data_IF_774667305239
#
_entry.id   IF_774667305239
#
_cell.length_a   1.000
_cell.length_b   1.000
_cell.length_c   1.000
_cell.angle_alpha   90.00
_cell.angle_beta   90.00
_cell.angle_gamma   90.00
#
_symmetry.space_group_name_H-M   'P 1'
#
loop_
_entity.id
_entity.type
_entity.pdbx_description
1 polymer ?
#
# COMPACT_ATOMS: atom_id res chain seq x y z
N UNK A 1 5.65 1.82 -12.30
CA UNK A 1 4.27 1.52 -12.53
C UNK A 1 4.42 -0.13 -11.80
N UNK A 2 3.43 -0.27 -10.79
CA UNK A 2 3.37 -1.60 -10.58
C UNK A 2 1.81 -2.43 -10.97
N UNK A 3 1.21 -3.32 -12.06
CA UNK A 3 0.28 -3.83 -12.48
C UNK A 3 0.30 -5.15 -11.98
N UNK A 4 -0.52 -5.91 -10.63
CA UNK A 4 -1.61 -6.78 -10.46
C UNK A 4 -2.62 -7.24 -11.46
N UNK A 5 -1.68 -8.29 -12.62
CA UNK A 5 -2.81 -8.90 -13.47
C UNK A 5 -3.84 -10.01 -13.06
N UNK A 6 -4.81 -10.55 -13.14
CA UNK A 6 -5.29 -12.20 -13.41
C UNK A 6 -4.58 -12.70 -14.55
N UNK A 7 -4.33 -14.07 -14.62
CA UNK A 7 -4.06 -14.84 -15.54
C UNK A 7 -5.22 -15.29 -16.78
N UNK A 8 -5.44 -15.40 -17.99
CA UNK A 8 -6.01 -15.89 -18.43
C UNK A 8 -5.82 -17.34 -19.39
N UNK A 9 -5.43 -17.70 -18.72
CA UNK A 9 -5.19 -19.20 -18.72
C UNK A 9 -4.50 -20.20 -19.52
N UNK A 10 -4.20 -21.26 -19.76
CA UNK A 10 -3.56 -22.13 -20.36
C UNK A 10 -3.84 -21.70 -22.18
N UNK A 11 -2.97 -21.06 -22.87
CA UNK A 11 -2.84 -21.59 -24.39
C UNK A 11 -3.08 -20.20 -24.86
N UNK A 12 -3.42 -18.80 -23.91
CA UNK A 12 -3.28 -17.25 -24.61
C UNK A 12 -1.42 -16.55 -23.79
N UNK A 13 -1.82 -15.55 -24.20
CA UNK A 13 -1.09 -14.32 -23.97
C UNK A 13 -1.12 -14.25 -22.51
N UNK A 14 -0.70 -14.76 -21.36
CA UNK A 14 -0.93 -14.47 -19.93
C UNK A 14 -1.09 -13.01 -19.70
N UNK A 15 -0.72 -12.32 -20.34
CA UNK A 15 -0.53 -10.54 -20.23
C UNK A 15 -1.20 -10.12 -20.89
N UNK A 16 -2.16 -10.35 -22.19
CA UNK A 16 -3.05 -9.46 -22.82
C UNK A 16 -4.55 -9.69 -22.49
N UNK A 17 -5.23 -9.16 -22.67
CA UNK A 17 -6.54 -9.14 -22.44
C UNK A 17 -7.13 -9.32 -20.50
N UNK A 18 -6.46 -9.05 -19.87
CA UNK A 18 -6.48 -9.20 -18.51
C UNK A 18 -6.76 -8.06 -17.90
N UNK A 19 -7.23 -7.74 -16.63
CA UNK A 19 -7.51 -6.99 -15.88
C UNK A 19 -6.79 -6.54 -14.68
N UNK A 20 -6.22 -5.40 -14.13
CA UNK A 20 -5.45 -4.79 -13.70
C UNK A 20 -6.16 -4.63 -12.12
N UNK A 21 -5.88 -5.95 -11.01
CA UNK A 21 -6.48 -6.13 -10.05
C UNK A 21 -5.79 -5.36 -8.78
N UNK A 22 -4.38 -4.77 -9.16
CA UNK A 22 -3.63 -3.92 -8.45
C UNK A 22 -3.29 -3.10 -9.12
N UNK A 23 -2.82 -1.66 -8.62
CA UNK A 23 -2.40 -0.88 -9.59
C UNK A 23 -1.68 -0.17 -8.52
N UNK A 24 -0.47 0.26 -8.70
CA UNK A 24 0.13 1.16 -7.90
C UNK A 24 1.58 1.87 -8.31
N UNK A 25 1.63 2.98 -8.05
CA UNK A 25 2.62 3.97 -8.60
C UNK A 25 3.55 4.46 -7.42
N UNK A 26 4.34 3.65 -7.78
CA UNK A 26 6.18 3.97 -7.22
C UNK A 26 6.64 5.18 -7.48
N UNK A 27 6.74 5.64 -6.61
CA UNK A 27 7.79 6.86 -6.73
C UNK A 27 9.67 7.19 -6.35
N UNK A 28 10.24 6.58 -6.53
CA UNK A 28 11.64 7.16 -6.40
C UNK A 28 12.58 7.97 -6.43
N UNK A 29 12.78 8.89 -5.00
CA UNK A 29 13.84 9.71 -5.32
C UNK A 29 14.94 9.75 -4.72
N UNK A 30 15.84 9.49 -5.46
CA UNK A 30 17.19 9.04 -5.41
C UNK A 30 18.13 10.64 -4.51
N UNK A 31 17.29 11.86 -4.67
CA UNK A 31 17.99 13.11 -4.37
C UNK A 31 17.67 13.06 -2.31
N UNK A 32 16.16 12.60 -2.04
CA UNK A 32 16.23 12.15 -0.65
C UNK A 32 16.24 11.37 -0.20
N UNK A 33 16.41 10.08 -1.00
CA UNK A 33 16.69 8.26 -0.82
C UNK A 33 15.25 7.78 0.29
N UNK A 34 14.17 8.04 -0.81
CA UNK A 34 12.85 8.07 -0.53
C UNK A 34 12.04 7.07 -1.21
N UNK A 35 11.17 6.25 -1.06
CA UNK A 35 9.69 5.76 -1.58
C UNK A 35 8.73 6.17 -1.19
N UNK A 36 8.07 6.27 -2.40
CA UNK A 36 6.40 6.56 -2.16
C UNK A 36 5.43 6.18 -3.08
N UNK A 37 4.45 5.14 -2.53
CA UNK A 37 3.74 4.26 -3.13
C UNK A 37 2.22 4.23 -3.19
N UNK A 38 1.75 4.90 -4.27
CA UNK A 38 0.29 5.57 -4.50
C UNK A 38 -0.59 4.07 -4.88
N UNK A 39 -1.44 3.70 -3.93
CA UNK A 39 -2.63 2.28 -4.74
C UNK A 39 -3.60 3.49 -5.48
N UNK A 40 -3.71 2.57 -6.58
CA UNK A 40 -4.89 3.26 -6.81
C UNK A 40 -6.25 2.20 -7.40
N UNK A 41 -7.48 2.62 -6.50
CA UNK A 41 -8.59 0.96 -6.31
C UNK A 41 -8.86 1.07 -7.78
N UNK A 42 -8.75 -0.36 -8.00
CA UNK A 42 -8.98 -0.65 -9.01
C UNK A 42 -10.42 -0.26 -10.00
N UNK A 43 -11.09 -0.19 -9.03
CA UNK A 43 -12.84 0.13 -9.59
C UNK A 43 -12.97 1.67 -9.75
N UNK A 44 -11.49 2.62 -9.62
CA UNK A 44 -11.96 4.06 -9.59
C UNK A 44 -12.42 4.64 -11.07
N UNK A 45 -13.54 4.85 -11.34
CA UNK A 45 -14.73 5.45 -12.07
C UNK A 45 -13.45 6.34 -12.73
N UNK A 46 -12.91 6.42 -14.30
CA UNK A 46 -12.17 7.06 -14.99
C UNK A 46 -12.74 6.98 -16.51
N UNK A 47 -12.19 8.68 -17.24
CA UNK A 47 -12.63 8.51 -18.59
C UNK A 47 -11.34 7.48 -19.20
N UNK A 48 -11.43 6.73 -19.94
CA UNK A 48 -10.20 5.77 -20.79
C UNK A 48 -10.53 6.37 -22.07
N UNK A 49 -8.88 6.96 -22.43
CA UNK A 49 -8.41 7.60 -23.76
C UNK A 49 -8.98 6.70 -25.10
N UNK A 50 -8.45 7.02 -26.44
CA UNK A 50 -8.74 6.58 -27.80
C UNK A 50 -10.44 5.91 -27.63
N UNK A 51 -11.26 6.39 -27.22
CA UNK A 51 -12.81 6.68 -27.26
C UNK A 51 -13.00 4.95 -26.73
N UNK A 52 -12.67 4.71 -25.75
CA UNK A 52 -13.03 3.77 -24.78
C UNK A 52 -13.99 4.70 -23.47
N UNK A 53 -14.39 5.85 -23.33
CA UNK A 53 -15.37 6.26 -22.63
C UNK A 53 -15.12 5.82 -21.15
N UNK A 54 -16.00 6.04 -20.58
CA UNK A 54 -15.93 6.17 -19.02
C UNK A 54 -16.30 4.48 -19.06
N UNK A 55 -14.97 4.40 -17.90
CA UNK A 55 -14.92 2.40 -17.08
C UNK A 55 -14.17 2.81 -15.83
N UNK A 56 -14.00 1.16 -15.56
CA UNK A 56 -13.18 1.50 -14.38
C UNK A 56 -11.76 1.11 -15.14
N UNK A 57 -10.78 2.00 -14.08
CA UNK A 57 -9.21 1.83 -14.46
C UNK A 57 -8.89 0.47 -14.95
N UNK A 58 -9.18 -0.23 -14.13
CA UNK A 58 -8.68 -1.65 -14.31
C UNK A 58 -9.36 -2.54 -15.73
N UNK A 59 -10.04 -1.30 -16.14
CA UNK A 59 -10.44 -1.97 -17.75
C UNK A 59 -8.86 -1.55 -18.79
N UNK A 60 -8.68 -1.00 -18.36
CA UNK A 60 -7.69 0.02 -19.18
C UNK A 60 -6.39 -0.96 -19.87
N UNK A 61 -6.37 -2.16 -18.99
CA UNK A 61 -4.99 -3.19 -19.06
C UNK A 61 -5.98 -4.29 -20.30
N UNK A 62 -7.16 -4.29 -20.07
CA UNK A 62 -7.55 -5.36 -20.82
C UNK A 62 -7.96 -4.70 -22.30
N UNK A 63 -8.14 -3.59 -22.46
CA UNK A 63 -8.76 -2.95 -23.73
C UNK A 63 -7.39 -2.11 -24.36
N UNK A 64 -6.34 -2.25 -24.02
CA UNK A 64 -5.41 -1.56 -24.60
C UNK A 64 -4.09 -1.80 -23.54
N UNK A 65 -3.99 -2.50 -23.31
CA UNK A 65 -2.74 -3.06 -22.32
C UNK A 65 -2.24 -1.81 -22.14
N UNK A 66 -0.54 -2.03 -21.64
CA UNK A 66 0.44 -0.99 -21.14
C UNK A 66 0.24 0.44 -21.55
N UNK A 67 0.03 0.56 -22.56
CA UNK A 67 0.01 1.53 -23.53
C UNK A 67 -1.08 3.02 -22.74
N UNK A 68 -2.67 1.90 -23.11
CA UNK A 68 -3.54 2.79 -22.48
C UNK A 68 -3.58 3.25 -21.24
N UNK A 69 -3.09 2.24 -20.00
CA UNK A 69 -2.81 2.36 -18.62
C UNK A 69 -2.07 3.66 -18.49
N UNK A 70 -1.00 3.87 -19.19
CA UNK A 70 0.21 4.99 -19.11
C UNK A 70 -0.59 6.03 -19.87
N UNK A 71 -1.42 5.86 -20.52
CA UNK A 71 -1.88 7.17 -21.18
C UNK A 71 -2.98 7.71 -20.66
N UNK A 72 -4.08 6.69 -19.64
CA UNK A 72 -5.30 7.28 -18.65
C UNK A 72 -4.65 7.53 -17.77
N UNK A 73 -3.19 7.29 -16.88
CA UNK A 73 -3.15 7.72 -15.32
C UNK A 73 -1.80 9.03 -15.96
N UNK A 74 -1.87 9.62 -16.98
CA UNK A 74 -1.17 11.36 -17.79
C UNK A 74 -2.41 11.67 -17.63
N UNK A 75 -3.57 11.38 -19.02
CA UNK A 75 -4.58 12.32 -18.77
C UNK A 75 -5.84 12.14 -17.21
N UNK A 76 -6.04 11.45 -16.41
CA UNK A 76 -6.71 11.41 -15.25
C UNK A 76 -5.67 12.16 -14.44
N UNK A 77 -4.28 11.49 -14.29
CA UNK A 77 -3.78 12.22 -12.36
C UNK A 77 -2.50 13.23 -13.53
N UNK A 78 -2.66 13.50 -14.37
CA UNK A 78 -0.98 13.74 -14.87
C UNK A 78 0.19 13.19 -14.48
N UNK A 79 -0.02 11.99 -14.88
CA UNK A 79 0.98 11.03 -14.02
C UNK A 79 1.69 10.49 -14.89
N UNK A 80 3.26 10.74 -15.37
CA UNK A 80 4.07 9.99 -16.20
C UNK A 80 4.63 8.91 -15.62
N UNK A 81 4.32 7.69 -16.83
CA UNK A 81 4.86 6.73 -16.25
C UNK A 81 6.44 6.06 -16.61
N UNK A 82 7.62 6.31 -16.21
CA UNK A 82 8.95 6.25 -16.93
C UNK A 82 9.09 4.31 -17.16
N UNK A 83 8.76 3.56 -15.96
CA UNK A 83 8.98 2.20 -15.94
C UNK A 83 7.47 1.48 -15.15
N UNK A 84 7.67 0.17 -15.56
CA UNK A 84 6.42 -0.34 -15.39
C UNK A 84 7.24 -2.06 -14.82
N UNK A 85 5.92 -2.64 -14.21
CA UNK A 85 6.32 -3.80 -13.85
C UNK A 85 5.01 -4.41 -14.13
N UNK A 86 4.95 -5.57 -14.70
CA UNK A 86 3.41 -6.61 -14.84
C UNK A 86 3.63 -7.53 -14.05
N UNK A 87 2.75 -8.17 -12.96
CA UNK A 87 3.06 -9.54 -12.47
C UNK A 87 1.83 -10.21 -12.58
N UNK A 88 1.86 -10.92 -12.24
CA UNK A 88 0.22 -12.12 -11.80
C UNK A 88 0.65 -12.90 -10.74
N UNK A 89 -0.85 -13.79 -10.24
CA UNK A 89 -0.60 -14.67 -8.53
C UNK A 89 0.71 -15.63 -9.08
N UNK A 90 0.90 -16.29 -9.81
CA UNK A 90 2.14 -17.04 -9.87
C UNK A 90 3.43 -16.24 -9.77
N UNK A 91 3.75 -15.14 -10.38
CA UNK A 91 5.03 -14.06 -10.13
C UNK A 91 5.13 -13.99 -8.20
N UNK A 92 3.69 -13.42 -7.67
CA UNK A 92 3.81 -13.09 -6.31
C UNK A 92 4.43 -14.78 -5.28
N UNK A 93 3.72 -15.13 -5.84
CA UNK A 93 3.84 -16.69 -5.66
C UNK A 93 5.50 -17.31 -5.21
N UNK A 94 6.21 -17.27 -6.42
CA UNK A 94 7.49 -17.51 -6.51
C UNK A 94 8.48 -16.48 -5.92
N UNK A 95 8.23 -15.15 -6.22
CA UNK A 95 9.13 -13.81 -5.35
C UNK A 95 9.14 -14.61 -4.27
N UNK A 96 7.50 -14.48 -2.99
CA UNK A 96 7.61 -15.04 -1.83
C UNK A 96 8.29 -16.36 -1.41
N UNK A 97 8.36 -16.81 -2.56
CA UNK A 97 9.04 -18.38 -1.92
C UNK A 97 10.22 -18.30 -1.81
N UNK A 98 10.66 -17.66 -2.99
CA UNK A 98 12.34 -17.10 -3.50
C UNK A 98 12.79 -16.68 -1.94
N UNK A 99 12.22 -15.38 -1.05
CA UNK A 99 12.44 -14.55 -0.25
C UNK A 99 12.37 -15.91 1.28
N UNK A 100 11.50 -16.90 1.05
CA UNK A 100 11.76 -17.05 1.76
C UNK A 100 10.50 -17.64 3.32
N UNK A 101 9.41 -17.03 2.22
CA UNK A 101 8.32 -16.29 3.34
C UNK A 101 8.38 -14.86 3.71
N UNK A 102 7.00 -14.33 3.99
CA UNK A 102 6.96 -13.18 4.27
C UNK A 102 6.05 -12.52 5.49
N UNK A 103 7.05 -12.34 6.75
CA UNK A 103 6.47 -12.44 7.80
C UNK A 103 5.16 -11.28 7.94
N UNK A 104 3.67 -11.83 8.39
CA UNK A 104 2.75 -11.06 8.19
C UNK A 104 1.51 -11.43 9.57
N UNK A 105 0.63 -10.36 10.55
CA UNK A 105 -0.11 -10.54 11.26
C UNK A 105 -1.50 -10.79 10.52
N UNK A 106 -2.04 -11.82 10.75
CA UNK A 106 -2.87 -12.38 9.79
C UNK A 106 -4.27 -11.74 10.96
N UNK A 107 -4.67 -10.26 10.60
CA UNK A 107 -6.16 -9.75 11.44
C UNK A 107 -6.83 -10.85 11.96
N UNK A 108 -7.33 -11.65 11.24
CA UNK A 108 -8.93 -12.68 11.58
C UNK A 108 -8.19 -13.87 10.80
N UNK A 109 -9.16 -14.98 11.15
CA UNK A 109 -9.20 -16.25 10.09
C UNK A 109 -10.42 -15.95 8.95
N UNK A 110 -9.11 -16.84 7.85
CA UNK A 110 -9.42 -16.62 6.30
C UNK A 110 -9.82 -17.94 5.70
N UNK A 111 -10.80 -18.32 5.82
CA UNK A 111 -10.96 -19.30 4.93
C UNK A 111 -11.96 -19.23 4.13
N UNK A 112 -11.70 -19.91 2.69
CA UNK A 112 -12.09 -19.82 1.56
C UNK A 112 -12.11 -20.62 0.38
N UNK A 113 -13.06 -20.98 -0.31
CA UNK A 113 -12.47 -22.62 -1.40
C UNK A 113 -13.12 -21.87 -2.45
N UNK A 114 -12.82 -21.34 -3.63
CA UNK A 114 -13.17 -21.55 -4.61
C UNK A 114 -12.56 -22.62 -5.64
N UNK A 115 -13.41 -23.76 -6.44
CA UNK A 115 -12.93 -25.05 -7.51
C UNK A 115 -12.53 -24.32 -8.54
N UNK A 116 -13.21 -23.46 -8.83
CA UNK A 116 -13.07 -23.40 -10.53
C UNK A 116 -12.31 -21.99 -10.29
N UNK A 117 -11.99 -20.89 -9.12
CA UNK A 117 -10.51 -20.36 -9.48
C UNK A 117 -9.36 -21.04 -8.68
N UNK A 118 -9.43 -22.39 -8.62
CA UNK A 118 -8.25 -22.75 -8.13
C UNK A 118 -7.81 -22.37 -6.77
N UNK A 119 -8.57 -21.35 -6.21
CA UNK A 119 -8.01 -20.63 -4.90
C UNK A 119 -8.50 -21.21 -3.65
N UNK A 120 -7.54 -21.77 -2.79
CA UNK A 120 -7.97 -22.09 -1.23
C UNK A 120 -7.00 -21.20 -0.57
N UNK A 121 -7.80 -20.96 0.64
CA UNK A 121 -7.46 -20.04 1.57
C UNK A 121 -7.73 -20.36 2.97
N UNK A 122 -6.51 -20.86 3.74
CA UNK A 122 -6.68 -21.13 4.88
C UNK A 122 -5.84 -20.44 6.33
N UNK A 123 -6.07 -19.33 6.63
CA UNK A 123 -5.22 -18.94 6.99
C UNK A 123 -5.56 -18.86 8.63
N UNK A 124 -4.81 -18.96 9.62
CA UNK A 124 -5.46 -18.64 10.87
C UNK A 124 -5.24 -16.97 11.60
N UNK A 125 -5.69 -16.23 12.79
CA UNK A 125 -5.31 -15.23 12.99
C UNK A 125 -4.06 -14.93 13.54
N UNK A 126 -3.46 -14.61 13.33
CA UNK A 126 -1.67 -14.08 14.19
C UNK A 126 -0.70 -13.77 13.53
N UNK A 127 0.21 -13.88 14.24
CA UNK A 127 1.73 -13.44 13.39
C UNK A 127 2.03 -15.11 12.85
N UNK A 128 2.09 -15.16 11.71
CA UNK A 128 2.64 -15.84 10.72
C UNK A 128 3.36 -15.77 9.38
N UNK A 129 4.41 -16.39 8.77
CA UNK A 129 5.69 -16.12 7.43
C UNK A 129 4.73 -16.81 6.42
N UNK A 130 3.92 -16.39 6.06
CA UNK A 130 2.84 -16.97 4.73
C UNK A 130 4.56 -17.35 3.43
N UNK A 131 3.81 -18.28 2.78
CA UNK A 131 4.11 -19.08 1.82
C UNK A 131 3.84 -18.47 0.64
N UNK A 132 4.48 -18.86 -0.67
CA UNK A 132 3.96 -18.33 -2.01
C UNK A 132 2.27 -18.04 -1.83
N UNK A 133 1.74 -19.63 -1.26
CA UNK A 133 0.46 -19.25 -2.24
C UNK A 133 -0.36 -19.07 -1.02
N UNK A 134 0.21 -18.77 0.14
CA UNK A 134 -0.84 -18.15 1.20
C UNK A 134 -0.44 -16.47 1.08
N UNK A 135 0.76 -16.23 0.45
CA UNK A 135 0.47 -14.92 0.29
C UNK A 135 -0.82 -13.99 -0.77
N UNK A 136 -0.16 -15.08 -1.37
CA UNK A 136 -1.46 -14.58 -3.10
C UNK A 136 -3.07 -15.30 -2.41
N UNK A 137 -2.80 -16.08 -1.40
CA UNK A 137 -4.36 -16.37 -0.71
C UNK A 137 -4.71 -14.81 0.00
N UNK A 138 -4.00 -14.17 0.79
CA UNK A 138 -3.82 -13.14 1.80
C UNK A 138 -4.12 -11.94 0.75
N UNK A 139 -3.35 -11.68 -0.28
CA UNK A 139 -4.00 -10.60 -1.53
C UNK A 139 -5.22 -11.04 -2.20
N UNK A 140 -5.98 -12.33 -1.70
CA UNK A 140 -7.12 -11.76 -2.79
C UNK A 140 -8.17 -12.41 -1.95
N UNK A 141 -8.34 -12.45 -0.58
CA UNK A 141 -9.46 -12.81 0.29
C UNK A 141 -10.17 -11.26 0.29
N UNK A 142 -11.72 -11.65 0.20
CA UNK A 142 -12.71 -10.52 0.23
C UNK A 142 -13.80 -11.17 0.80
N UNK A 143 -13.40 -12.38 1.41
CA UNK A 143 -15.05 -12.64 2.16
C UNK A 143 -15.31 -12.23 4.15
N UNK A 144 -14.87 -10.80 3.71
CA UNK A 144 -15.00 -9.97 5.23
C UNK A 144 -15.40 -8.74 5.10
N UNK A 145 -16.73 -8.48 5.55
CA UNK A 145 -17.79 -7.32 6.14
C UNK A 145 -17.27 -5.82 5.34
N UNK A 146 -15.73 -5.68 4.91
CA UNK A 146 -15.03 -4.58 4.27
C UNK A 146 -14.79 -4.67 2.87
N UNK A 147 -14.86 -5.97 2.53
CA UNK A 147 -15.31 -6.47 1.08
C UNK A 147 -13.66 -6.08 0.23
N UNK A 148 -14.09 -4.71 -0.68
CA UNK A 148 -12.79 -4.16 -1.36
C UNK A 148 -11.86 -3.04 -0.79
N UNK A 149 -11.94 -2.61 0.51
CA UNK A 149 -11.47 -1.45 1.25
C UNK A 149 -10.49 -2.68 2.09
N UNK A 150 -10.98 -3.86 2.56
CA UNK A 150 -10.10 -4.96 3.61
C UNK A 150 -8.95 -5.28 2.35
N UNK A 151 -9.42 -6.02 1.31
CA UNK A 151 -8.33 -5.87 0.17
C UNK A 151 -7.40 -5.47 0.65
N UNK A 152 -7.53 -4.21 -0.38
CA UNK A 152 -6.26 -2.67 -0.44
C UNK A 152 -5.72 -2.48 0.83
N UNK A 153 -6.16 -2.53 1.77
CA UNK A 153 -5.43 -2.63 3.37
C UNK A 153 -4.71 -4.42 3.38
N UNK A 154 -4.64 -4.96 2.69
CA UNK A 154 -3.85 -6.48 3.35
C UNK A 154 -2.92 -5.89 1.95
N UNK A 155 -3.52 -5.19 1.27
CA UNK A 155 -2.19 -5.54 0.08
C UNK A 155 -1.15 -3.78 0.50
N UNK A 156 -1.40 -3.27 1.21
CA UNK A 156 -0.58 -2.32 1.60
C UNK A 156 0.26 -2.99 2.49
N UNK A 157 -0.32 -3.80 3.65
CA UNK A 157 0.47 -4.18 4.74
C UNK A 157 1.65 -5.53 3.91
N UNK A 158 0.54 -5.71 3.27
CA UNK A 158 1.71 -6.92 2.36
C UNK A 158 2.80 -5.70 1.71
N UNK A 159 2.76 -5.34 1.27
CA UNK A 159 3.89 -4.62 0.63
C UNK A 159 4.84 -3.77 1.43
N UNK A 160 4.34 -3.78 2.63
CA UNK A 160 5.02 -3.26 3.68
C UNK A 160 5.70 -4.28 4.45
N UNK A 161 6.03 -5.43 4.80
CA UNK A 161 5.82 -6.80 5.62
C UNK A 161 7.38 -7.09 4.23
N UNK A 162 6.79 -6.88 2.95
CA UNK A 162 7.52 -6.97 1.80
C UNK A 162 8.82 -6.61 1.86
N UNK A 163 8.36 -5.35 2.38
CA UNK A 163 9.60 -3.81 2.42
C UNK A 163 10.35 -4.33 3.25
N UNK A 164 9.99 -4.70 4.97
CA UNK A 164 10.89 -4.84 5.20
C UNK A 164 11.92 -6.84 5.25
N UNK A 165 11.13 -7.37 4.66
CA UNK A 165 11.65 -8.33 4.29
C UNK A 165 12.88 -8.15 3.45
N UNK A 166 13.17 -7.66 2.82
CA UNK A 166 13.59 -7.14 1.73
C UNK A 166 14.96 -6.48 2.05
N UNK A 167 14.93 -5.34 3.68
CA UNK A 167 15.97 -5.40 4.44
C UNK A 167 16.55 -5.79 5.20
N UNK A 168 15.88 -7.32 5.33
CA UNK A 168 16.68 -8.36 6.43
C UNK A 168 18.05 -8.59 5.92
N UNK A 169 19.10 -9.28 6.87
CA UNK A 169 20.42 -9.42 6.07
C UNK A 169 20.13 -11.19 5.70
N UNK A 170 19.46 -11.52 5.82
CA UNK A 170 19.07 -12.81 5.52
C UNK A 170 18.23 -12.96 4.24
N UNK A 171 18.09 -12.05 3.42
CA UNK A 171 17.67 -11.77 1.48
C UNK A 171 18.79 -11.89 0.94
N UNK A 172 19.78 -10.87 1.52
CA UNK A 172 21.12 -10.93 1.00
C UNK A 172 21.49 -11.90 -0.62
N UNK A 173 21.40 -13.22 0.17
CA UNK A 173 22.27 -14.23 -0.27
C UNK A 173 20.70 -14.83 -1.21
N UNK A 174 19.57 -14.52 -1.71
CA UNK A 174 18.38 -14.79 -2.19
C UNK A 174 18.38 -13.54 -3.06
N UNK A 175 18.97 -12.54 -3.39
CA UNK A 175 18.31 -11.51 -4.16
C UNK A 175 18.75 -12.23 -5.85
N UNK A 176 19.82 -13.08 -5.87
CA UNK A 176 20.30 -13.44 -7.57
C UNK A 176 18.83 -14.74 -7.63
N UNK A 177 18.02 -15.12 -6.89
CA UNK A 177 17.37 -15.94 -6.62
C UNK A 177 15.69 -15.78 -7.59
N UNK A 178 15.58 -13.93 -6.69
CA UNK A 178 14.66 -13.19 -6.31
C UNK A 178 14.55 -12.53 -8.01
N UNK A 179 15.92 -12.00 -8.47
CA UNK A 179 16.11 -11.57 -9.60
C UNK A 179 15.61 -12.31 -11.20
N UNK A 180 16.05 -13.94 -10.71
CA UNK A 180 16.05 -14.77 -11.91
C UNK A 180 14.33 -14.82 -12.30
N UNK A 181 13.48 -15.23 -10.78
CA UNK A 181 12.41 -15.59 -10.78
C UNK A 181 11.49 -14.10 -11.46
N UNK A 182 12.16 -12.81 -11.17
CA UNK A 182 11.38 -11.44 -11.63
C UNK A 182 11.45 -11.79 -12.92
N UNK A 183 13.09 -12.00 -13.47
CA UNK A 183 13.11 -12.28 -14.86
C UNK A 183 12.21 -12.92 -16.06
N UNK A 184 11.71 -14.12 -15.52
CA UNK A 184 11.29 -15.59 -15.73
C UNK A 184 9.37 -15.33 -15.23
N UNK A 185 9.01 -14.35 -14.82
CA UNK A 185 7.84 -14.24 -14.13
C UNK A 185 6.98 -12.96 -14.03
N UNK A 186 7.82 -11.83 -14.54
CA UNK A 186 6.70 -10.77 -15.14
C UNK A 186 7.41 -10.13 -16.01
N UNK A 187 6.34 -8.95 -16.94
CA UNK A 187 6.86 -8.30 -17.89
C UNK A 187 7.19 -6.63 -17.48
N UNK A 188 7.91 -6.25 -18.14
CA UNK A 188 8.74 -5.23 -17.75
C UNK A 188 9.23 -4.68 -18.93
N UNK A 189 9.71 -3.58 -18.52
CA UNK A 189 10.31 -2.35 -19.91
C UNK A 189 11.69 -2.14 -19.08
N UNK A 190 12.17 -2.71 -18.06
CA UNK A 190 13.59 -2.80 -17.73
C UNK A 190 14.22 -4.19 -17.86
N UNK A 191 15.77 -3.41 -18.35
CA UNK A 191 16.63 -4.52 -18.23
C UNK A 191 17.30 -5.07 -16.61
N UNK A 192 17.60 -6.09 -16.36
CA UNK A 192 18.29 -6.97 -15.19
C UNK A 192 19.16 -6.18 -14.30
N UNK A 193 19.73 -5.11 -14.96
CA UNK A 193 20.42 -4.53 -14.54
C UNK A 193 19.47 -3.23 -13.85
N UNK A 194 18.74 -2.74 -15.00
CA UNK A 194 18.28 -1.67 -14.00
C UNK A 194 16.96 -2.24 -12.40
N UNK A 195 16.37 -3.38 -12.67
CA UNK A 195 15.83 -4.37 -12.19
C UNK A 195 16.76 -4.24 -11.15
N UNK A 196 18.03 -4.65 -10.69
CA UNK A 196 18.76 -4.82 -9.81
C UNK A 196 19.47 -3.39 -9.30
N UNK A 197 19.21 -2.56 -9.92
CA UNK A 197 19.58 -0.86 -9.21
C UNK A 197 18.82 -0.49 -8.38
N UNK A 198 17.57 -0.67 -8.84
CA UNK A 198 15.54 -0.64 -8.56
C UNK A 198 15.89 -1.46 -6.82
N UNK A 199 16.69 -2.75 -7.18
CA UNK A 199 16.56 -3.48 -5.50
C UNK A 199 17.23 -2.75 -4.55
N UNK A 200 18.67 -2.81 -4.70
CA UNK A 200 19.77 -2.03 -4.37
C UNK A 200 19.16 -0.69 -3.83
N UNK A 201 18.97 -0.10 -4.21
CA UNK A 201 18.10 0.99 -3.86
C UNK A 201 17.06 1.00 -2.51
N UNK A 202 15.96 0.26 -3.06
CA UNK A 202 15.21 0.09 -2.47
C UNK A 202 15.38 -0.74 -0.65
N UNK A 203 16.10 -1.19 -0.48
CA UNK A 203 17.12 -1.88 0.35
C UNK A 203 18.26 -0.50 1.44
N UNK A 204 18.39 0.09 0.47
CA UNK A 204 19.50 1.07 1.32
C UNK A 204 18.55 2.31 2.00
N UNK A 205 17.24 2.44 1.61
CA UNK A 205 15.84 3.20 2.03
C UNK A 205 15.59 3.10 3.06
N UNK A 206 15.92 3.98 4.15
CA UNK A 206 15.37 3.90 5.61
C UNK A 206 13.46 3.66 5.36
N UNK A 207 13.38 2.57 6.35
CA UNK A 207 11.92 2.34 6.50
C UNK A 207 10.65 3.66 6.86
N UNK A 208 11.93 4.89 7.45
CA UNK A 208 10.69 5.83 7.83
C UNK A 208 11.03 6.91 6.82
N UNK A 209 11.15 6.59 5.45
CA UNK A 209 11.55 7.36 4.29
C UNK A 209 10.52 6.73 3.24
N UNK A 210 9.97 5.58 3.48
CA UNK A 210 9.06 4.71 3.04
C UNK A 210 7.52 4.97 2.61
N UNK A 211 6.50 6.12 2.08
CA UNK A 211 5.11 6.28 2.38
C UNK A 211 4.73 5.55 1.68
N UNK A 212 3.32 4.54 2.07
CA UNK A 212 2.28 3.96 1.19
C UNK A 212 1.45 4.82 1.58
N UNK A 213 0.50 5.27 -0.12
CA UNK A 213 -1.03 5.55 0.45
C UNK A 213 -2.02 4.89 -0.63
N UNK A 214 -3.09 5.50 -0.12
CA UNK A 214 -4.54 4.79 -1.26
C UNK A 214 -4.93 6.19 -2.06
N UNK A 215 -5.45 6.35 -2.68
CA UNK A 215 -6.47 7.70 -3.25
C UNK A 215 -7.57 7.16 -2.80
N UNK A 216 -7.91 8.58 -2.03
CA UNK A 216 -9.47 8.45 -1.69
C UNK A 216 -10.36 8.83 -2.30
N UNK A 217 -11.53 7.92 -1.88
CA UNK A 217 -12.95 8.30 -2.59
C UNK A 217 -13.71 7.60 -1.79
N UNK A 218 -15.00 6.93 -2.76
CA UNK A 218 -16.16 6.66 -1.99
C UNK A 218 -16.58 5.67 -2.89
N UNK A 219 -17.03 4.73 -2.41
CA UNK A 219 -18.33 3.73 -3.48
C UNK A 219 -19.62 4.41 -3.98
N UNK A 220 -19.67 4.41 -5.39
CA UNK A 220 -21.28 5.44 -5.56
C UNK A 220 -21.95 4.74 -4.86
N UNK A 221 -23.22 5.42 -4.82
CA UNK A 221 -24.02 5.21 -3.78
C UNK A 221 -25.29 4.95 -4.85
N UNK A 222 -25.29 4.86 -5.93
CA UNK A 222 -26.76 4.54 -7.13
C UNK A 222 -26.22 4.48 -8.00
N UNK A 223 -26.63 3.14 -8.67
CA UNK A 223 -26.56 2.41 -10.68
C UNK A 223 -25.95 1.14 -10.51
N UNK A 224 -26.12 0.27 -11.41
CA UNK A 224 -25.80 -0.56 -11.81
C UNK A 224 -24.59 -1.17 -11.58
N UNK A 225 -23.47 -0.53 -11.54
CA UNK A 225 -22.08 -0.79 -12.12
C UNK A 225 -21.60 -0.09 -10.50
N UNK A 226 -21.18 -0.83 -9.70
CA UNK A 226 -20.10 -0.65 -8.47
C UNK A 226 -18.91 0.16 -8.83
N UNK A 227 -18.94 1.69 -8.73
CA UNK A 227 -17.50 2.24 -8.99
C UNK A 227 -16.98 2.64 -7.77
N UNK A 228 -15.64 3.08 -7.52
CA UNK A 228 -14.76 4.18 -6.81
C UNK A 228 -15.36 5.18 -7.28
N UNK A 229 -15.85 6.13 -6.71
CA UNK A 229 -15.74 7.50 -7.21
C UNK A 229 -14.47 8.50 -6.12
N UNK A 230 -13.75 9.19 -7.06
CA UNK A 230 -12.29 9.52 -6.08
C UNK A 230 -12.81 10.92 -5.62
N UNK A 231 -12.32 11.35 -4.55
CA UNK A 231 -12.33 12.50 -4.44
C UNK A 231 -11.37 13.78 -5.10
N UNK A 232 -11.65 14.54 -6.06
CA UNK A 232 -10.82 14.95 -6.84
C UNK A 232 -9.89 16.05 -6.10
N UNK A 233 -9.94 16.38 -4.80
CA UNK A 233 -9.52 17.29 -4.15
C UNK A 233 -7.99 16.67 -3.11
N UNK A 234 -8.91 15.84 -2.53
CA UNK A 234 -7.64 14.74 -1.42
C UNK A 234 -6.90 13.75 -2.95
N UNK A 235 -7.62 13.31 -4.02
CA UNK A 235 -6.46 12.83 -5.12
C UNK A 235 -5.56 13.78 -5.64
N UNK A 236 -5.57 14.97 -5.51
CA UNK A 236 -4.40 16.12 -6.26
C UNK A 236 -3.63 16.14 -5.38
N UNK A 237 -3.90 16.32 -3.85
CA UNK A 237 -3.18 16.97 -2.37
C UNK A 237 -1.86 15.72 -2.59
N UNK A 238 -3.11 14.22 -2.79
CA UNK A 238 -2.05 12.91 -2.64
C UNK A 238 -0.82 13.01 -3.82
N UNK A 239 -1.18 12.99 -5.10
CA UNK A 239 -0.63 12.82 -5.85
C UNK A 239 0.59 14.25 -6.12
N UNK A 240 0.54 15.23 -5.48
CA UNK A 240 1.15 16.93 -5.45
C UNK A 240 2.61 15.95 -4.43
N UNK A 241 1.57 15.42 -2.93
CA UNK A 241 2.74 15.30 -1.93
C UNK A 241 3.38 14.19 -2.04
N UNK A 242 2.95 12.99 -2.88
CA UNK A 242 3.97 11.47 -2.99
C UNK A 242 5.04 11.95 -4.22
N UNK A 243 4.40 12.71 -5.58
CA UNK A 243 4.75 12.59 -6.64
C UNK A 243 5.75 14.07 -7.06
N UNK A 244 4.63 14.91 -6.93
CA UNK A 244 5.45 16.42 -7.08
C UNK A 244 5.84 17.14 -5.94
N UNK A 245 6.00 16.18 -4.81
CA UNK A 245 6.37 17.08 -3.68
C UNK A 245 6.31 18.99 -3.09
N UNK A 246 5.00 18.73 -3.27
CA UNK A 246 4.38 20.18 -2.67
C UNK A 246 4.65 19.78 -1.48
N UNK A 247 5.64 21.23 -0.82
CA UNK A 247 6.02 21.49 0.43
C UNK A 247 4.12 21.74 1.39
N UNK A 248 3.88 20.84 1.98
CA UNK A 248 2.59 21.74 3.34
C UNK A 248 3.53 22.48 3.95
N UNK A 249 3.12 23.71 4.11
CA UNK A 249 3.39 24.38 5.49
C UNK A 249 3.02 23.68 7.22
N UNK A 250 3.85 23.38 7.47
CA UNK A 250 4.14 22.91 8.91
C UNK A 250 3.43 23.98 10.04
N UNK A 251 2.10 23.96 10.53
CA UNK A 251 1.35 24.42 11.30
C UNK A 251 1.12 23.29 12.26
N UNK A 252 1.85 23.06 13.12
CA UNK A 252 1.62 21.79 14.01
C UNK A 252 0.30 21.93 14.92
N UNK A 253 -0.11 23.10 15.54
CA UNK A 253 -0.84 23.28 16.00
C UNK A 253 -2.45 23.17 15.48
N UNK A 254 -2.79 23.04 14.54
CA UNK A 254 -3.88 22.62 13.61
C UNK A 254 -4.33 21.44 13.77
N UNK A 255 -3.42 20.40 14.29
CA UNK A 255 -4.12 19.08 13.90
C UNK A 255 -4.40 18.67 15.43
N UNK A 256 -5.33 17.59 15.09
CA UNK A 256 -6.32 16.78 16.22
C UNK A 256 -5.29 15.49 16.03
N UNK A 257 -4.79 15.07 17.74
CA UNK A 257 -4.09 14.01 17.20
C UNK A 257 -5.01 12.56 17.85
N UNK A 258 -4.59 11.22 17.67
CA UNK A 258 -5.47 10.28 17.97
C UNK A 258 -4.16 9.48 18.43
N UNK A 259 -4.68 8.29 19.15
CA UNK A 259 -3.79 7.33 19.86
C UNK A 259 -4.80 5.83 20.18
N UNK A 260 -4.26 5.20 19.16
CA UNK A 260 -4.92 3.89 19.38
C UNK A 260 -3.96 2.52 19.83
N UNK A 261 -4.71 2.51 21.42
CA UNK A 261 -3.66 1.85 21.89
C UNK A 261 -4.15 -0.05 22.38
N UNK A 262 -3.15 -1.10 22.11
CA UNK A 262 -3.79 -2.20 22.90
C UNK A 262 -3.38 -2.27 24.37
N UNK A 263 -4.47 -3.13 24.97
CA UNK A 263 -4.38 -3.07 26.17
C UNK A 263 -3.21 -2.72 27.20
N UNK A 264 -2.35 -3.90 26.61
CA UNK A 264 -1.04 -3.40 27.76
C UNK A 264 0.20 -2.57 27.25
N UNK A 265 -0.53 -1.44 26.15
CA UNK A 265 0.38 -0.09 26.33
C UNK A 265 -0.43 0.91 26.88
N UNK A 266 -1.50 0.70 27.67
CA UNK A 266 -2.02 1.65 28.29
C UNK A 266 -1.37 2.95 28.81
N UNK A 267 -0.37 2.69 29.80
CA UNK A 267 0.41 3.57 30.30
C UNK A 267 1.47 4.34 28.94
N UNK A 268 1.96 3.46 28.41
CA UNK A 268 2.32 4.15 27.33
C UNK A 268 1.73 5.55 26.30
N UNK A 269 0.68 4.96 26.48
CA UNK A 269 -0.33 5.76 25.60
C UNK A 269 -0.55 6.64 26.45
N UNK A 270 -0.99 6.70 27.82
CA UNK A 270 -1.19 7.97 28.59
C UNK A 270 -0.03 9.34 28.88
N UNK A 271 1.16 8.33 28.84
CA UNK A 271 2.42 8.91 28.79
C UNK A 271 2.26 10.46 27.60
N UNK A 272 1.88 9.20 26.36
CA UNK A 272 2.28 9.99 25.06
C UNK A 272 1.19 10.66 24.99
N UNK A 273 -0.03 11.24 25.60
CA UNK A 273 -1.21 11.99 25.40
C UNK A 273 -0.78 12.96 26.45
N UNK A 274 0.00 12.66 27.68
CA UNK A 274 0.67 13.73 27.78
C UNK A 274 1.56 15.11 27.23
N UNK A 275 2.41 14.09 26.59
CA UNK A 275 3.41 14.82 25.92
C UNK A 275 2.36 15.74 24.46
N UNK A 276 1.88 15.25 24.16
CA UNK A 276 1.02 15.87 23.01
C UNK A 276 0.45 16.71 23.04
N UNK A 277 -0.36 16.73 24.23
CA UNK A 277 -1.33 17.70 25.08
C UNK A 277 -0.22 19.40 25.27
N UNK A 278 0.49 18.84 26.26
CA UNK A 278 2.14 19.98 26.26
C UNK A 278 2.39 20.40 24.88
N UNK A 279 2.43 20.09 24.09
CA UNK A 279 2.87 20.48 22.95
C UNK A 279 1.37 21.14 21.86
N UNK A 280 0.45 21.15 22.55
CA UNK A 280 -0.48 21.85 22.30
C UNK A 280 -1.73 21.14 21.48
N UNK A 281 -1.49 19.73 21.36
CA UNK A 281 -2.34 18.92 20.47
C UNK A 281 -4.38 18.63 21.10
N UNK A 282 -4.86 18.67 20.87
CA UNK A 282 -6.00 17.91 21.22
C UNK A 282 -6.22 16.75 20.76
N UNK A 283 -5.86 15.38 21.73
CA UNK A 283 -6.19 13.89 22.05
C UNK A 283 -6.88 13.37 22.09
N UNK A 284 -7.59 12.56 20.98
CA UNK A 284 -8.38 11.52 21.62
C UNK A 284 -7.53 10.18 22.08
N UNK A 285 -8.41 9.43 22.43
CA UNK A 285 -7.81 7.70 22.75
C UNK A 285 -9.00 6.74 22.84
N UNK A 286 -8.58 5.70 22.24
CA UNK A 286 -8.96 4.53 21.83
C UNK A 286 -8.13 3.33 22.27
N UNK A 287 -9.17 2.21 22.78
CA UNK A 287 -8.30 1.09 22.98
C UNK A 287 -8.81 0.00 22.36
N UNK A 288 -7.94 -0.74 21.95
CA UNK A 288 -8.04 -1.64 20.63
C UNK A 288 -7.87 -2.68 21.12
N UNK A 289 -8.13 -4.04 21.52
CA UNK A 289 -7.61 -5.70 21.64
C UNK A 289 -6.80 -6.19 20.75
N UNK A 290 -7.03 -5.50 19.18
CA UNK A 290 -6.10 -6.29 18.71
C UNK A 290 -5.51 -5.37 17.52
N UNK A 291 -4.17 -4.81 17.93
CA UNK A 291 -3.20 -4.14 16.85
C UNK A 291 -2.34 -4.75 16.62
N UNK A 292 -1.74 -4.89 15.05
CA UNK A 292 -0.87 -5.85 14.46
C UNK A 292 0.13 -5.43 14.42
N UNK A 293 0.78 -3.82 14.69
CA UNK A 293 1.74 -2.93 14.21
C UNK A 293 1.41 -1.41 14.98
N UNK A 294 2.96 -1.38 16.08
CA UNK A 294 3.43 -0.06 16.20
C UNK A 294 3.46 1.23 15.16
N UNK A 295 2.43 2.05 14.80
CA UNK A 295 2.77 3.12 13.84
C UNK A 295 2.23 4.23 13.84
N UNK A 296 2.92 5.53 13.19
CA UNK A 296 2.45 6.49 12.51
C UNK A 296 1.38 6.65 11.01
N UNK A 297 0.00 6.71 11.80
CA UNK A 297 -1.56 7.11 10.67
C UNK A 297 -1.16 8.43 10.53
N UNK A 298 -1.03 8.80 9.32
CA UNK A 298 -1.74 10.73 8.97
C UNK A 298 -3.07 10.04 8.19
N UNK A 299 -4.36 10.96 9.00
CA UNK A 299 -5.60 10.65 7.84
C UNK A 299 -5.85 11.96 7.67
N UNK A 300 -5.05 13.27 7.31
CA UNK A 300 -5.37 14.09 6.74
C UNK A 300 -3.97 13.90 5.51
N UNK A 301 -4.00 14.63 4.31
CA UNK A 301 -2.68 14.61 3.48
C UNK A 301 -1.71 15.78 4.08
N UNK A 302 -2.32 16.44 4.89
CA UNK A 302 -1.27 17.89 5.55
C UNK A 302 -0.76 17.15 6.40
N UNK A 303 -0.69 16.04 7.26
CA UNK A 303 0.04 15.64 7.97
C UNK A 303 1.16 14.33 7.13
N UNK A 304 2.20 15.27 6.77
CA UNK A 304 3.14 14.81 5.93
C UNK A 304 4.06 13.75 7.46
N UNK A 305 5.27 13.27 6.14
CA UNK A 305 6.40 12.66 6.93
C UNK A 305 7.33 13.41 7.23
N UNK A 306 7.39 15.39 6.67
CA UNK A 306 8.13 16.01 7.43
C UNK A 306 7.48 16.57 8.73
N UNK A 307 6.23 16.42 9.09
CA UNK A 307 5.34 16.83 9.82
C UNK A 307 5.89 15.61 11.05
N UNK A 308 5.67 14.20 10.81
CA UNK A 308 6.31 13.21 11.41
C UNK A 308 7.88 13.34 12.08
N UNK A 309 8.68 13.95 11.10
CA UNK A 309 10.07 14.06 11.74
C UNK A 309 10.16 15.03 12.56
N UNK A 310 9.29 16.71 12.35
CA UNK A 310 9.42 17.50 13.00
C UNK A 310 9.03 16.90 14.74
N UNK A 311 7.83 16.08 14.65
CA UNK A 311 6.90 15.62 16.17
C UNK A 311 8.02 14.69 16.52
N UNK A 312 9.13 14.11 16.07
CA UNK A 312 9.97 12.75 16.20
C UNK A 312 10.77 13.46 17.20
N UNK A 313 11.67 14.93 16.80
CA UNK A 313 11.92 15.34 17.28
C UNK A 313 11.58 16.55 18.38
N UNK A 314 10.50 16.34 19.00
CA UNK A 314 10.29 16.48 20.27
C UNK A 314 10.12 15.42 20.85
N UNK A 315 9.15 14.32 20.61
CA UNK A 315 8.95 13.05 21.19
C UNK A 315 9.65 11.78 20.83
N UNK A 316 10.44 11.79 21.03
CA UNK A 316 11.50 11.15 20.56
C UNK A 316 11.36 9.43 20.36
N UNK A 317 10.37 8.62 21.24
CA UNK A 317 10.02 7.71 21.48
C UNK A 317 9.18 7.12 20.25
N UNK A 318 8.94 8.21 19.29
CA UNK A 318 8.32 7.95 17.76
C UNK A 318 9.17 8.16 16.56
N UNK A 319 10.35 7.32 17.68
CA UNK A 319 11.64 7.22 16.27
C UNK A 319 11.80 5.67 16.26
N UNK A 320 11.75 5.77 14.81
CA UNK A 320 11.22 4.34 14.10
C UNK A 320 10.26 4.09 13.77
N UNK A 321 8.97 5.03 14.46
CA UNK A 321 7.44 4.50 13.95
C UNK A 321 7.21 4.68 12.00
N UNK A 322 6.66 3.76 11.59
CA UNK A 322 6.25 3.72 10.34
C UNK A 322 5.30 4.57 9.99
N UNK A 323 5.96 5.47 8.84
CA UNK A 323 4.90 6.69 8.46
C UNK A 323 3.25 5.86 7.77
N UNK A 324 2.41 5.67 7.89
CA UNK A 324 0.80 5.31 6.77
C UNK A 324 0.42 6.52 6.42
N UNK A 325 0.13 6.59 5.51
CA UNK A 325 -1.19 7.71 4.92
C UNK A 325 -2.23 6.95 4.96
N UNK A 326 -3.48 7.19 5.60
CA UNK A 326 -4.74 6.73 5.62
C UNK A 326 -5.86 7.16 5.39
N UNK A 327 -6.04 7.96 4.29
CA UNK A 327 -7.16 8.94 4.18
C UNK A 327 -8.60 8.60 4.03
N UNK A 328 -8.78 6.94 4.33
CA UNK A 328 -10.06 6.21 4.91
C UNK A 328 -10.06 6.32 6.41
N UNK A 329 -9.95 7.19 7.00
CA UNK A 329 -9.83 7.14 8.26
C UNK A 329 -9.99 5.87 9.06
N UNK A 330 -9.57 4.75 8.77
CA UNK A 330 -9.93 3.03 9.25
C UNK A 330 -8.97 3.36 10.50
N UNK A 331 -7.76 3.63 11.05
CA UNK A 331 -6.98 4.12 11.96
C UNK A 331 -7.41 5.74 12.25
N UNK A 332 -8.48 5.97 12.48
CA UNK A 332 -8.54 7.08 13.26
C UNK A 332 -9.92 7.16 13.94
N UNK A 333 -9.51 8.15 15.41
CA UNK A 333 -10.44 8.43 16.51
C UNK A 333 -10.89 9.79 16.25
N UNK A 334 -11.14 10.22 15.54
CA UNK A 334 -11.44 11.69 14.61
C UNK A 334 -10.34 12.98 15.05
N UNK A 335 -9.15 12.18 14.46
CA UNK A 335 -8.08 12.77 14.37
C UNK A 335 -7.60 13.02 13.15
N UNK A 336 -6.80 13.79 13.16
CA UNK A 336 -5.90 14.24 11.92
C UNK A 336 -4.85 13.30 11.26
N UNK A 337 -4.35 12.60 12.75
CA UNK A 337 -3.29 11.86 12.81
C UNK A 337 -3.88 10.61 13.79
N UNK A 338 -2.75 9.48 13.81
CA UNK A 338 -2.97 8.61 14.77
C UNK A 338 -1.87 7.65 14.99
N UNK A 339 -1.51 7.87 16.36
CA UNK A 339 -0.45 6.97 16.71
C UNK A 339 -0.74 5.53 17.05
N UNK A 340 -0.51 4.60 16.69
CA UNK A 340 -1.07 3.33 17.26
C UNK A 340 -0.06 2.54 18.03
N UNK A 341 -0.15 1.89 18.72
CA UNK A 341 0.43 1.51 20.31
C UNK A 341 0.28 0.13 19.98
N UNK A 342 0.78 -1.12 18.88
CA UNK A 342 0.37 -2.64 19.21
C UNK A 342 1.46 -3.14 20.36
N UNK A 343 0.62 -4.34 20.88
CA UNK A 343 1.74 -5.04 21.40
C UNK A 343 2.67 -6.27 20.55
N UNK A 344 3.55 -5.84 20.56
CA UNK A 344 5.03 -6.23 19.52
C UNK A 344 4.92 -8.16 19.73
#
# INVERSE_FOLDING_TARGET
MLLGVDSNGEGSDIWEGTRSDTIIIVNIDPKTHSINAISIPRDSKVYLPDNKGVQKINSAHALGGINLVKKTLKETFGIKIDKYIIVHDEAVEKVVDALGGIPIYVEKPMKYHDYAGKLHINLDKGNTVLNGKQAVGYLRYRKDGLGDIGRTQRQQWFMRSLFEKLHSPQVITKIPEVLNVCNTYIKTDMSFYELSQYAAFARSVDENKIEIATLPGAPNQRGYISYWILDPKKTQEVINRMIYRDKPTLDGTKFKAGIMYSPRKEEEAQAMKEKLSELGFEVNMLKITHLSHTRFVANKNDVTIDFLNWLQKKMPELNNMQFIYDPTETFSVGSDFTIVLAEG
#
